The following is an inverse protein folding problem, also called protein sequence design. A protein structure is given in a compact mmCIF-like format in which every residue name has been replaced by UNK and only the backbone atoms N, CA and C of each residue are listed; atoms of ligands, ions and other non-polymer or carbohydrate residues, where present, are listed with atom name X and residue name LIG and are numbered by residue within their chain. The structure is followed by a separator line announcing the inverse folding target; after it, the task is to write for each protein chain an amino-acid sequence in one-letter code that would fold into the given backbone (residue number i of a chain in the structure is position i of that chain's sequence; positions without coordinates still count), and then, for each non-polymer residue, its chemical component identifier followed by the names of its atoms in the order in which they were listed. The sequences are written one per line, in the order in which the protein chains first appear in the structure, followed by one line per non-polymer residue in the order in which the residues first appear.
data_IF_831423031679
#
_entry.id   IF_831423031679
#
_cell.length_a   1.000
_cell.length_b   1.000
_cell.length_c   1.000
_cell.angle_alpha   90.00
_cell.angle_beta   90.00
_cell.angle_gamma   90.00
#
_symmetry.space_group_name_H-M   'P 1'
#
loop_
_entity.id
_entity.type
_entity.pdbx_description
1 polymer ?
#
# COMPACT_ATOMS: atom_id res chain seq x y z
N UNK A 1 72.51 -27.19 -13.54
CA UNK A 1 72.05 -25.94 -12.52
C UNK A 1 72.01 -24.74 -13.25
N UNK A 2 72.32 -24.45 -14.64
CA UNK A 2 72.03 -22.92 -15.27
C UNK A 2 70.71 -22.88 -15.71
N UNK A 3 69.72 -23.80 -16.16
CA UNK A 3 68.74 -23.82 -16.64
C UNK A 3 67.81 -23.16 -14.89
N UNK A 4 67.81 -23.78 -14.05
CA UNK A 4 67.05 -23.71 -12.84
C UNK A 4 67.21 -22.16 -12.62
N UNK A 5 68.94 -21.24 -12.56
CA UNK A 5 68.55 -19.71 -12.38
C UNK A 5 68.46 -19.13 -13.32
N UNK A 6 68.01 -19.74 -14.39
CA UNK A 6 67.47 -18.37 -16.27
C UNK A 6 65.72 -18.44 -15.74
N UNK A 7 65.10 -19.68 -15.74
CA UNK A 7 63.71 -19.33 -15.18
C UNK A 7 63.14 -19.17 -14.10
N UNK A 8 64.05 -18.98 -13.19
CA UNK A 8 63.59 -18.34 -11.88
C UNK A 8 64.24 -16.52 -12.23
N UNK A 9 64.55 -16.46 -13.05
CA UNK A 9 64.98 -15.20 -13.39
C UNK A 9 64.00 -14.16 -14.68
N UNK A 10 63.44 -14.88 -15.10
CA UNK A 10 62.17 -14.54 -16.28
C UNK A 10 60.74 -14.41 -15.32
N UNK A 11 60.91 -15.91 -14.65
CA UNK A 11 59.24 -15.68 -13.79
C UNK A 11 60.08 -15.40 -12.24
N UNK A 12 60.53 -14.42 -12.14
CA UNK A 12 60.65 -13.51 -11.08
C UNK A 12 59.47 -13.48 -10.08
N UNK A 13 59.07 -14.03 -9.09
CA UNK A 13 57.96 -14.31 -8.38
C UNK A 13 58.23 -12.68 -8.00
N UNK A 14 56.88 -12.48 -8.45
CA UNK A 14 56.18 -11.02 -8.46
C UNK A 14 55.97 -11.15 -7.03
N UNK A 15 56.21 -10.54 -5.99
CA UNK A 15 55.69 -10.61 -4.46
C UNK A 15 54.60 -9.97 -4.90
N UNK A 16 53.61 -10.91 -5.01
CA UNK A 16 51.95 -10.52 -4.58
C UNK A 16 52.13 -9.31 -3.55
N UNK A 17 51.64 -8.30 -3.62
CA UNK A 17 51.44 -6.72 -2.99
C UNK A 17 50.37 -7.42 -1.45
N UNK A 18 51.04 -7.52 -0.44
CA UNK A 18 50.48 -8.03 0.91
C UNK A 18 49.15 -7.32 0.78
N UNK A 19 48.13 -8.90 0.59
CA UNK A 19 46.72 -8.67 0.21
C UNK A 19 46.07 -8.01 1.61
N UNK A 20 45.66 -6.91 1.92
CA UNK A 20 45.50 -5.90 2.77
C UNK A 20 43.69 -6.33 2.92
N UNK A 21 43.43 -7.26 4.34
CA UNK A 21 42.54 -6.98 4.83
C UNK A 21 41.36 -6.26 5.11
N UNK A 22 40.31 -5.75 4.75
CA UNK A 22 39.36 -4.61 4.99
C UNK A 22 38.29 -5.31 5.81
N UNK A 23 38.26 -4.87 6.71
CA UNK A 23 37.37 -4.97 8.15
C UNK A 23 35.68 -4.05 7.32
N UNK A 24 34.78 -5.16 7.82
CA UNK A 24 33.20 -4.52 7.13
C UNK A 24 33.13 -3.11 7.67
N UNK A 25 33.50 -3.37 9.35
CA UNK A 25 33.28 -2.06 10.05
C UNK A 25 34.12 -0.70 9.11
N UNK A 26 34.95 -1.19 8.09
CA UNK A 26 36.46 -0.18 8.03
C UNK A 26 35.63 0.63 6.42
N UNK A 27 34.82 -0.09 5.73
CA UNK A 27 34.14 0.05 4.54
C UNK A 27 33.84 1.33 4.46
N UNK A 28 33.45 2.34 5.19
CA UNK A 28 33.05 3.73 4.91
C UNK A 28 34.27 4.19 4.90
N UNK A 29 35.66 3.96 5.84
CA UNK A 29 36.63 4.97 6.17
C UNK A 29 37.03 5.24 4.89
N UNK A 30 37.61 3.66 4.54
CA UNK A 30 38.07 2.91 3.42
C UNK A 30 37.70 3.89 1.91
N UNK A 31 36.00 3.92 2.10
CA UNK A 31 35.46 5.01 0.98
C UNK A 31 36.02 6.19 0.63
N UNK A 32 35.85 6.83 2.47
CA UNK A 32 36.05 8.44 2.31
C UNK A 32 37.55 8.84 2.14
N UNK A 33 38.57 7.89 2.51
CA UNK A 33 39.70 7.84 1.98
C UNK A 33 40.28 7.81 0.65
N UNK A 34 39.48 6.90 -0.12
CA UNK A 34 39.83 6.49 -1.48
C UNK A 34 39.01 7.85 -2.29
N UNK A 35 37.63 8.76 -2.21
CA UNK A 35 37.34 9.78 -2.58
C UNK A 35 38.31 10.92 -2.47
N UNK A 36 39.33 10.96 -1.13
CA UNK A 36 40.35 12.10 -1.06
C UNK A 36 41.15 11.73 -2.01
N UNK A 37 41.53 10.70 -2.04
CA UNK A 37 43.09 10.34 -2.97
C UNK A 37 42.49 10.52 -4.67
N UNK A 38 41.60 10.10 -4.97
CA UNK A 38 41.17 10.73 -6.26
C UNK A 38 40.99 12.10 -6.73
N UNK A 39 40.51 12.73 -5.38
CA UNK A 39 40.40 14.43 -6.14
C UNK A 39 41.90 14.61 -5.86
N UNK A 40 42.47 14.15 -4.79
CA UNK A 40 44.27 14.95 -4.96
C UNK A 40 44.92 14.10 -6.12
N UNK A 41 44.37 13.43 -6.73
CA UNK A 41 44.95 12.44 -8.17
C UNK A 41 44.70 13.50 -9.29
N UNK A 42 42.90 13.78 -9.47
CA UNK A 42 42.52 14.93 -10.36
C UNK A 42 43.56 16.10 -10.23
N UNK A 43 43.55 16.69 -8.82
CA UNK A 43 43.85 18.10 -8.94
C UNK A 43 45.41 17.90 -9.21
N UNK A 44 45.95 17.18 -8.69
CA UNK A 44 48.08 17.23 -9.58
C UNK A 44 47.79 17.06 -10.60
N UNK A 45 47.10 15.37 -11.21
CA UNK A 45 47.08 15.37 -13.07
C UNK A 45 46.59 16.46 -13.87
N UNK A 46 45.81 17.51 -13.21
CA UNK A 46 45.34 18.58 -14.11
C UNK A 46 45.82 19.95 -13.88
N UNK A 47 46.86 20.35 -12.87
CA UNK A 47 47.41 21.09 -13.19
C UNK A 47 48.35 21.80 -13.82
N UNK A 48 48.85 20.52 -14.19
CA UNK A 48 49.90 21.32 -15.63
C UNK A 48 49.17 21.67 -16.86
N UNK A 49 48.24 20.69 -17.34
CA UNK A 49 46.83 21.20 -18.37
C UNK A 49 45.94 22.70 -18.10
N UNK A 50 45.76 22.48 -16.86
CA UNK A 50 45.04 23.57 -16.25
C UNK A 50 46.17 25.05 -16.51
N UNK A 51 47.45 25.22 -15.97
CA UNK A 51 48.14 25.89 -16.41
C UNK A 51 48.52 25.96 -17.85
N UNK A 52 49.00 25.32 -18.56
CA UNK A 52 49.23 25.86 -20.19
C UNK A 52 47.75 26.00 -20.76
N UNK A 53 46.93 25.77 -20.82
CA UNK A 53 45.70 26.55 -20.83
C UNK A 53 45.68 27.68 -20.12
N UNK A 54 45.84 28.40 -19.35
CA UNK A 54 45.82 29.47 -18.61
C UNK A 54 46.51 30.59 -19.65
N UNK A 55 47.89 29.80 -19.62
CA UNK A 55 49.12 30.69 -20.70
C UNK A 55 48.82 30.59 -22.14
N UNK A 56 48.17 29.39 -22.73
CA UNK A 56 47.29 29.61 -24.02
C UNK A 56 46.77 30.63 -24.40
N UNK A 57 46.07 30.51 -23.73
CA UNK A 57 45.45 32.10 -23.09
C UNK A 57 45.65 33.41 -23.14
N UNK A 58 46.14 33.42 -22.27
CA UNK A 58 47.21 34.89 -21.63
C UNK A 58 47.86 35.11 -23.63
N UNK A 59 48.62 33.86 -23.79
CA UNK A 59 49.43 34.38 -25.51
C UNK A 59 48.51 34.53 -26.65
N UNK A 60 47.24 34.29 -26.25
CA UNK A 60 46.14 34.15 -27.73
C UNK A 60 45.91 35.86 -27.64
N UNK A 61 45.40 36.28 -26.35
CA UNK A 61 45.24 37.64 -25.87
C UNK A 61 46.28 38.59 -26.79
N UNK A 62 47.67 38.15 -26.26
CA UNK A 62 48.82 39.50 -26.91
C UNK A 62 48.68 38.86 -28.08
N UNK A 63 48.87 37.90 -28.63
CA UNK A 63 48.12 37.71 -30.14
C UNK A 63 47.23 38.70 -30.88
N UNK A 64 45.92 38.44 -30.52
CA UNK A 64 44.63 39.16 -31.23
C UNK A 64 45.12 40.94 -30.68
N UNK A 65 45.60 41.07 -29.71
CA UNK A 65 46.41 42.76 -29.27
C UNK A 65 47.04 43.15 -29.99
N UNK A 66 47.81 42.10 -30.80
CA UNK A 66 49.21 43.05 -31.50
C UNK A 66 48.54 43.08 -32.95
N UNK A 67 47.55 41.76 -33.21
CA UNK A 67 47.10 41.99 -34.44
C UNK A 67 46.07 43.75 -34.77
N UNK A 68 45.41 43.50 -33.77
CA UNK A 68 44.47 44.75 -33.67
C UNK A 68 45.50 46.38 -33.48
N UNK A 69 46.59 46.42 -33.28
CA UNK A 69 47.11 47.38 -33.37
C UNK A 69 48.62 47.90 -34.80
N UNK A 70 48.40 46.15 -35.60
CA UNK A 70 49.30 46.27 -36.60
C UNK A 70 48.83 47.36 -37.55
N UNK A 71 49.66 48.29 -37.70
CA UNK A 71 49.81 49.21 -39.13
C UNK A 71 49.43 48.65 -40.70
N UNK A 72 48.57 48.72 -41.34
CA UNK A 72 47.53 48.18 -42.47
C UNK A 72 48.72 48.85 -43.77
N UNK A 73 49.27 47.55 -44.53
CA UNK A 73 50.24 47.51 -45.43
C UNK A 73 49.57 48.29 -46.73
N UNK A 74 49.94 49.78 -47.13
CA UNK A 74 49.63 50.46 -48.16
C UNK A 74 49.60 50.15 -49.61
N UNK A 75 50.63 48.85 -49.76
CA UNK A 75 50.48 48.27 -50.48
C UNK A 75 48.87 47.36 -51.08
N UNK A 76 48.36 46.72 -50.20
CA UNK A 76 46.98 46.07 -50.43
C UNK A 76 46.04 46.43 -51.31
N UNK A 77 45.22 45.80 -52.23
CA UNK A 77 44.19 45.75 -53.18
C UNK A 77 42.79 46.63 -52.23
N UNK A 78 42.26 47.42 -52.55
CA UNK A 78 41.00 48.42 -52.20
C UNK A 78 40.10 47.13 -51.70
N UNK A 79 39.78 46.19 -51.99
CA UNK A 79 38.54 45.10 -51.91
C UNK A 79 39.51 44.66 -50.65
N UNK A 80 40.61 43.83 -50.17
CA UNK A 80 41.13 43.68 -48.87
C UNK A 80 41.50 44.48 -48.12
N UNK A 81 41.53 45.59 -47.98
CA UNK A 81 41.70 46.96 -47.13
C UNK A 81 40.16 47.44 -46.76
N UNK A 82 39.11 47.21 -47.39
CA UNK A 82 37.66 47.24 -47.25
C UNK A 82 37.07 45.96 -46.01
N UNK A 83 37.80 44.88 -46.36
CA UNK A 83 37.34 43.68 -44.99
C UNK A 83 38.20 44.07 -44.56
N UNK A 84 39.24 44.04 -44.19
CA UNK A 84 40.05 44.59 -42.90
C UNK A 84 39.47 45.41 -42.12
N UNK A 85 38.88 46.55 -42.86
CA UNK A 85 38.02 47.54 -41.45
C UNK A 85 37.11 47.53 -41.41
N UNK A 86 36.38 46.37 -41.67
CA UNK A 86 34.99 45.52 -41.56
C UNK A 86 35.05 44.32 -40.32
N UNK A 87 35.81 43.75 -40.75
CA UNK A 87 36.37 42.26 -40.19
C UNK A 87 37.00 41.92 -38.99
N UNK A 88 37.94 42.93 -38.92
CA UNK A 88 39.24 43.38 -37.56
C UNK A 88 38.54 43.74 -36.29
N UNK A 89 37.79 44.77 -36.45
CA UNK A 89 37.23 44.82 -35.12
C UNK A 89 36.16 43.99 -34.78
N UNK A 90 35.48 43.47 -35.17
CA UNK A 90 34.56 42.46 -35.24
C UNK A 90 35.33 40.82 -34.62
N UNK A 91 36.16 40.26 -35.57
CA UNK A 91 37.11 39.29 -34.84
C UNK A 91 37.39 39.73 -33.68
N UNK A 92 38.70 41.05 -33.35
CA UNK A 92 38.99 41.01 -31.92
C UNK A 92 38.45 41.71 -31.07
N UNK A 93 37.13 41.65 -31.41
CA UNK A 93 36.17 42.06 -30.03
C UNK A 93 35.69 40.55 -29.38
N UNK A 94 35.34 39.88 -30.90
CA UNK A 94 34.58 38.30 -30.29
C UNK A 94 36.30 37.47 -29.10
N UNK A 95 37.16 37.46 -30.12
CA UNK A 95 38.19 37.07 -29.38
C UNK A 95 38.21 37.53 -28.25
N UNK A 96 38.16 39.19 -27.79
CA UNK A 96 38.47 39.44 -26.25
C UNK A 96 37.41 38.47 -25.46
N UNK A 97 36.08 38.75 -25.89
CA UNK A 97 35.31 38.57 -24.99
C UNK A 97 35.59 36.94 -24.54
N UNK A 98 35.63 36.07 -25.27
CA UNK A 98 35.91 35.03 -25.10
C UNK A 98 37.20 34.66 -24.28
N UNK A 99 38.38 35.51 -24.69
CA UNK A 99 39.76 35.19 -23.89
C UNK A 99 39.62 35.21 -22.66
N UNK A 100 38.72 36.21 -21.99
CA UNK A 100 38.30 37.38 -21.09
C UNK A 100 37.76 36.62 -19.80
N UNK A 101 37.28 35.39 -20.35
CA UNK A 101 36.23 34.29 -19.14
C UNK A 101 37.22 34.06 -17.97
N UNK A 102 36.70 34.08 -16.76
CA UNK A 102 37.12 33.64 -15.74
C UNK A 102 37.27 32.25 -15.55
N UNK A 103 38.63 31.54 -15.10
CA UNK A 103 38.69 30.40 -15.09
C UNK A 103 38.84 29.94 -13.65
N UNK A 104 38.31 28.81 -12.77
CA UNK A 104 37.82 28.73 -11.71
C UNK A 104 39.42 27.92 -11.11
N UNK A 105 39.87 27.47 -10.09
CA UNK A 105 40.47 26.60 -9.77
C UNK A 105 40.52 25.34 -9.34
N UNK A 106 39.22 24.94 -9.23
CA UNK A 106 38.50 23.29 -9.00
C UNK A 106 38.52 23.30 -10.82
N UNK A 107 39.01 21.73 -11.06
CA UNK A 107 39.35 20.96 -12.38
C UNK A 107 37.76 20.72 -13.20
N UNK A 108 36.82 20.60 -12.30
CA UNK A 108 35.86 20.07 -12.72
C UNK A 108 34.83 21.16 -12.99
N UNK A 109 35.59 22.25 -12.49
CA UNK A 109 34.18 23.55 -12.69
C UNK A 109 35.54 24.14 -14.18
N UNK A 110 36.45 24.13 -13.93
CA UNK A 110 37.90 24.66 -15.03
C UNK A 110 37.30 24.17 -16.24
N UNK A 111 37.06 22.53 -16.32
CA UNK A 111 37.18 22.29 -17.98
C UNK A 111 35.82 22.71 -18.40
N UNK A 112 34.63 22.81 -18.36
CA UNK A 112 33.32 23.27 -19.32
C UNK A 112 33.72 25.06 -19.68
N UNK A 113 34.36 25.48 -18.63
CA UNK A 113 34.43 26.99 -18.99
C UNK A 113 35.61 26.63 -19.98
N UNK A 114 36.99 26.43 -19.90
CA UNK A 114 37.80 26.33 -20.85
C UNK A 114 37.45 25.88 -21.71
N UNK A 115 36.74 24.79 -22.11
CA UNK A 115 36.09 23.98 -23.31
C UNK A 115 35.57 24.93 -23.72
N UNK A 116 34.27 25.28 -23.42
CA UNK A 116 33.34 26.33 -23.94
C UNK A 116 34.59 27.57 -24.96
N UNK A 117 35.17 28.41 -24.07
CA UNK A 117 35.87 29.28 -24.46
C UNK A 117 36.74 28.82 -25.84
N UNK A 118 37.26 27.50 -26.07
CA UNK A 118 38.29 26.86 -27.21
C UNK A 118 37.34 26.86 -28.31
N UNK A 119 36.39 26.56 -27.87
CA UNK A 119 35.21 26.55 -28.91
C UNK A 119 34.59 27.69 -29.55
N UNK A 120 34.22 29.03 -28.43
CA UNK A 120 33.68 30.23 -29.20
C UNK A 120 34.94 30.47 -29.77
N UNK A 121 36.31 30.64 -29.01
CA UNK A 121 37.42 30.89 -30.45
C UNK A 121 37.51 30.49 -31.71
N UNK A 122 37.65 28.98 -31.50
CA UNK A 122 37.35 28.40 -32.78
C UNK A 122 36.77 28.72 -34.04
N UNK A 123 35.03 29.00 -33.53
CA UNK A 123 34.02 29.93 -34.27
C UNK A 123 34.63 31.09 -34.80
N UNK A 124 35.15 31.72 -34.00
CA UNK A 124 35.02 33.37 -33.97
C UNK A 124 36.44 33.32 -35.40
N UNK A 125 37.54 32.18 -35.44
CA UNK A 125 38.75 32.08 -36.44
C UNK A 125 37.83 31.72 -37.66
N UNK A 126 36.93 30.54 -37.60
CA UNK A 126 36.18 30.08 -39.02
C UNK A 126 35.33 31.43 -39.09
N UNK A 127 34.55 32.02 -38.32
CA UNK A 127 33.78 33.02 -38.87
C UNK A 127 34.23 34.14 -39.66
N UNK A 128 34.54 35.54 -38.34
CA UNK A 128 35.16 36.94 -38.85
C UNK A 128 36.69 37.15 -39.17
N UNK A 129 37.71 35.76 -38.71
CA UNK A 129 38.87 35.40 -38.84
C UNK A 129 39.19 34.89 -40.32
N UNK A 130 38.33 34.43 -40.78
CA UNK A 130 38.17 33.54 -42.41
C UNK A 130 38.39 34.55 -43.39
N UNK A 131 38.05 36.06 -43.08
CA UNK A 131 38.34 36.94 -44.38
C UNK A 131 39.50 37.84 -43.44
N UNK A 132 40.23 37.60 -42.58
CA UNK A 132 41.44 37.94 -42.04
C UNK A 132 42.89 37.22 -42.85
N UNK A 133 42.36 36.18 -43.48
CA UNK A 133 43.71 35.24 -43.59
C UNK A 133 44.37 34.95 -44.80
N UNK A 134 44.00 36.52 -45.36
CA UNK A 134 44.46 36.95 -46.55
C UNK A 134 44.93 37.89 -46.99
N UNK A 135 45.02 38.68 -45.58
CA UNK A 135 45.54 39.80 -44.81
C UNK A 135 46.57 39.96 -44.38
N UNK A 136 46.42 39.07 -42.75
CA UNK A 136 47.50 38.94 -41.98
C UNK A 136 47.53 37.26 -41.58
N UNK A 137 48.71 36.75 -42.62
CA UNK A 137 48.36 35.01 -42.69
C UNK A 137 49.31 34.54 -41.82
N UNK A 138 50.68 35.54 -41.24
CA UNK A 138 51.16 34.95 -39.96
C UNK A 138 50.65 35.02 -38.88
N UNK A 139 49.85 36.21 -38.63
CA UNK A 139 49.03 36.36 -37.58
C UNK A 139 47.47 35.40 -36.96
N UNK A 140 47.36 34.92 -38.14
CA UNK A 140 46.32 33.84 -37.89
C UNK A 140 46.40 32.44 -38.23
N UNK A 141 47.86 32.56 -38.34
CA UNK A 141 48.61 31.27 -38.53
C UNK A 141 48.60 31.07 -36.83
N UNK A 142 49.06 31.91 -36.47
CA UNK A 142 49.93 32.19 -35.04
C UNK A 142 48.30 31.72 -34.02
N UNK A 143 47.37 32.48 -34.35
CA UNK A 143 45.91 32.36 -33.74
C UNK A 143 45.56 30.63 -33.88
N UNK A 144 45.27 30.63 -34.87
CA UNK A 144 44.91 28.76 -35.06
C UNK A 144 46.12 27.91 -34.67
N UNK A 145 47.54 28.27 -34.33
CA UNK A 145 48.41 27.15 -33.20
C UNK A 145 47.97 27.63 -31.90
N UNK A 146 47.45 28.73 -31.18
CA UNK A 146 47.46 28.69 -30.75
C UNK A 146 45.95 28.16 -29.54
N UNK A 147 45.18 27.94 -30.47
CA UNK A 147 43.99 27.55 -30.40
C UNK A 147 44.21 26.14 -30.39
N UNK A 148 44.96 25.35 -31.62
CA UNK A 148 44.98 24.16 -31.23
C UNK A 148 45.84 23.42 -29.85
N UNK A 149 47.03 24.67 -29.37
CA UNK A 149 47.85 24.17 -27.85
C UNK A 149 46.39 23.89 -27.29
N UNK A 150 45.76 25.09 -26.87
CA UNK A 150 44.71 25.11 -26.12
C UNK A 150 43.68 23.97 -26.31
N UNK A 151 43.19 23.47 -27.25
CA UNK A 151 42.78 21.92 -27.81
C UNK A 151 43.86 20.49 -27.69
N UNK A 152 45.13 20.78 -27.03
CA UNK A 152 45.91 19.46 -26.70
C UNK A 152 45.30 19.61 -25.02
N UNK A 153 45.27 21.16 -24.22
CA UNK A 153 45.51 20.70 -22.79
C UNK A 153 44.32 20.10 -22.33
N UNK A 154 42.72 20.52 -23.37
CA UNK A 154 41.26 19.76 -23.03
C UNK A 154 41.56 18.85 -23.19
N UNK A 155 42.58 17.99 -24.25
CA UNK A 155 42.20 16.62 -24.54
C UNK A 155 43.01 15.77 -22.97
N UNK A 156 44.12 16.28 -23.02
CA UNK A 156 44.67 16.07 -22.00
C UNK A 156 43.81 15.68 -20.67
N UNK A 157 43.13 16.46 -20.14
CA UNK A 157 42.64 16.47 -18.84
C UNK A 157 41.18 15.40 -19.23
N UNK A 158 40.58 15.33 -20.55
CA UNK A 158 39.27 14.65 -20.91
C UNK A 158 39.53 13.15 -19.67
N UNK A 159 40.94 11.93 -20.00
CA UNK A 159 40.86 10.70 -19.47
C UNK A 159 40.85 11.09 -18.27
N UNK A 160 41.56 11.92 -17.42
CA UNK A 160 41.66 11.92 -16.12
C UNK A 160 40.28 12.58 -15.65
N UNK A 161 39.83 13.60 -16.03
CA UNK A 161 38.13 13.67 -15.44
C UNK A 161 37.56 12.15 -15.40
N UNK A 162 37.45 11.49 -16.57
CA UNK A 162 36.29 10.50 -17.16
C UNK A 162 37.13 9.51 -16.06
N UNK A 163 38.55 8.63 -15.33
CA UNK A 163 38.43 8.41 -14.90
C UNK A 163 37.83 8.54 -13.20
N UNK A 164 38.56 9.86 -12.74
CA UNK A 164 37.79 10.45 -11.71
C UNK A 164 36.25 9.98 -11.57
N UNK A 165 35.68 10.52 -12.28
CA UNK A 165 34.06 10.26 -12.38
C UNK A 165 34.11 8.83 -12.11
N UNK A 166 34.38 8.13 -13.12
CA UNK A 166 34.08 6.71 -12.94
C UNK A 166 34.33 5.88 -11.25
N UNK A 167 35.28 6.44 -11.12
CA UNK A 167 35.57 6.21 -9.60
C UNK A 167 34.67 6.68 -8.48
N UNK A 168 34.50 7.74 -8.94
CA UNK A 168 33.47 8.52 -7.58
C UNK A 168 31.87 8.11 -7.88
N UNK A 169 31.80 7.27 -9.24
CA UNK A 169 30.67 6.73 -9.07
C UNK A 169 30.61 5.24 -8.44
N UNK A 170 31.80 4.41 -8.91
CA UNK A 170 32.11 3.34 -7.86
C UNK A 170 31.76 3.32 -6.77
N UNK A 171 32.60 3.96 -5.78
CA UNK A 171 32.76 4.87 -4.61
C UNK A 171 30.99 4.88 -4.20
N UNK A 172 30.32 5.83 -5.12
CA UNK A 172 28.81 5.83 -4.21
C UNK A 172 27.90 4.51 -4.62
N UNK A 173 27.98 3.65 -5.28
CA UNK A 173 27.33 2.29 -5.23
C UNK A 173 28.08 1.20 -4.23
N UNK A 174 29.07 1.20 -4.16
CA UNK A 174 29.79 0.57 -2.77
C UNK A 174 29.46 1.31 -1.79
N UNK A 175 29.09 2.24 -1.18
CA UNK A 175 28.74 3.17 -0.32
C UNK A 175 27.24 2.87 -0.06
N UNK A 176 26.12 2.90 -0.94
CA UNK A 176 24.21 2.62 -0.94
C UNK A 176 24.56 0.87 -0.87
N UNK A 177 25.59 0.05 -1.35
CA UNK A 177 25.18 -1.17 -0.79
C UNK A 177 25.71 -1.71 0.82
N UNK A 178 26.72 -0.98 1.00
CA UNK A 178 26.79 -1.15 2.56
C UNK A 178 25.91 -0.50 3.56
N UNK A 179 25.61 0.39 3.06
CA UNK A 179 24.09 1.01 3.71
C UNK A 179 22.94 0.00 4.01
N UNK A 180 22.72 -0.15 2.44
CA UNK A 180 21.77 -1.47 2.56
C UNK A 180 22.26 -2.92 3.55
N UNK A 181 23.42 -3.19 3.46
CA UNK A 181 23.47 -4.44 4.46
C UNK A 181 23.37 -4.06 5.73
N UNK A 182 23.77 -2.75 6.39
CA UNK A 182 23.94 -2.65 7.53
C UNK A 182 22.47 -2.41 8.00
N UNK A 183 21.79 -1.83 7.32
CA UNK A 183 20.05 -1.39 7.33
C UNK A 183 19.46 -2.74 7.57
N UNK A 184 19.83 -4.16 6.56
CA UNK A 184 19.28 -4.95 7.00
C UNK A 184 19.63 -5.57 7.82
N UNK A 185 20.98 -5.87 8.22
CA UNK A 185 21.27 -6.38 9.70
C UNK A 185 20.28 -5.87 10.88
N UNK A 186 20.85 -4.88 11.15
CA UNK A 186 19.82 -4.12 12.31
C UNK A 186 18.36 -4.18 11.98
N UNK A 187 17.90 -4.17 10.92
CA UNK A 187 16.38 -4.47 10.83
C UNK A 187 16.23 -6.24 11.06
N UNK A 188 17.28 -7.02 10.83
CA UNK A 188 16.72 -8.26 11.67
C UNK A 188 17.01 -8.49 13.13
N UNK A 189 17.84 -7.99 13.60
CA UNK A 189 18.16 -7.99 15.14
C UNK A 189 17.12 -7.35 15.57
N UNK A 190 16.81 -6.18 15.34
CA UNK A 190 15.27 -5.34 15.86
C UNK A 190 14.04 -6.58 15.63
N UNK A 191 14.06 -7.78 14.56
CA UNK A 191 12.83 -8.67 14.48
C UNK A 191 13.17 -9.07 15.10
N UNK A 192 13.75 -9.47 16.05
CA UNK A 192 14.11 -10.71 17.47
C UNK A 192 13.17 -10.44 18.43
N UNK A 193 13.23 -8.90 18.67
CA UNK A 193 12.54 -8.79 19.50
C UNK A 193 10.62 -8.63 19.21
N UNK A 194 10.41 -8.15 17.92
CA UNK A 194 9.50 -8.66 17.52
C UNK A 194 8.52 -10.18 17.53
N UNK A 195 9.94 -11.02 17.33
CA UNK A 195 9.63 -12.38 17.44
C UNK A 195 8.74 -12.70 19.13
N UNK A 196 9.60 -12.14 20.26
CA UNK A 196 9.77 -12.10 21.17
C UNK A 196 8.20 -11.59 22.09
N UNK A 197 8.03 -10.52 21.50
CA UNK A 197 6.78 -9.75 21.90
C UNK A 197 5.84 -10.82 21.39
N UNK A 198 5.61 -11.22 19.72
CA UNK A 198 4.36 -12.00 19.51
C UNK A 198 4.32 -12.99 20.34
N UNK A 199 5.01 -13.73 20.23
CA UNK A 199 5.04 -15.09 21.24
C UNK A 199 4.51 -14.90 22.41
N UNK A 200 5.15 -13.50 23.38
CA UNK A 200 4.29 -13.60 24.72
C UNK A 200 2.78 -13.19 24.39
N UNK A 201 2.65 -12.26 23.46
CA UNK A 201 1.54 -11.94 23.51
C UNK A 201 0.34 -13.42 23.10
N UNK A 202 0.29 -14.35 22.44
CA UNK A 202 0.01 -15.60 22.22
C UNK A 202 -0.14 -16.42 23.13
N UNK A 203 1.23 -16.50 23.92
CA UNK A 203 1.17 -17.10 25.21
C UNK A 203 0.13 -16.81 26.39
N UNK A 204 0.10 -14.93 26.38
CA UNK A 204 -0.95 -15.00 27.47
C UNK A 204 -2.68 -14.84 26.90
N UNK A 205 -2.61 -14.56 25.65
CA UNK A 205 -4.07 -14.99 24.85
C UNK A 205 -4.00 -16.15 25.40
N UNK A 206 -3.83 -17.34 25.39
CA UNK A 206 -3.69 -18.75 25.26
C UNK A 206 -3.91 -18.46 26.89
N UNK A 207 -3.51 -18.33 27.71
CA UNK A 207 -3.80 -18.79 29.30
C UNK A 207 -4.97 -18.02 29.59
N UNK A 208 -5.70 -17.23 28.78
CA UNK A 208 -6.89 -16.21 29.16
C UNK A 208 -7.84 -16.98 28.22
N UNK A 209 -7.82 -17.95 27.15
CA UNK A 209 -8.56 -18.59 26.63
C UNK A 209 -8.80 -19.78 27.32
N UNK A 210 -7.71 -20.80 27.73
CA UNK A 210 -8.19 -21.61 29.28
C UNK A 210 -8.62 -21.32 30.38
N UNK A 211 -8.23 -19.82 30.92
CA UNK A 211 -9.26 -19.47 31.99
C UNK A 211 -10.40 -19.15 31.52
N UNK A 212 -11.00 -18.64 30.52
CA UNK A 212 -12.62 -18.86 29.89
C UNK A 212 -13.48 -19.99 29.86
N UNK A 213 -12.55 -21.22 28.94
CA UNK A 213 -12.81 -22.56 29.29
C UNK A 213 -13.37 -22.90 30.58
N UNK A 214 -12.74 -22.82 31.23
CA UNK A 214 -12.46 -23.34 32.88
C UNK A 214 -13.76 -22.84 33.45
N UNK A 215 -13.94 -21.21 33.19
CA UNK A 215 -15.02 -20.20 33.84
C UNK A 215 -16.04 -20.87 33.32
N UNK A 216 -16.71 -21.23 31.74
CA UNK A 216 -17.78 -22.17 31.20
C UNK A 216 -18.03 -23.24 31.73
N UNK A 217 -16.70 -23.81 31.64
CA UNK A 217 -17.57 -25.17 32.36
C UNK A 217 -17.80 -25.21 33.61
N UNK A 218 -17.27 -24.18 34.64
CA UNK A 218 -18.01 -24.37 35.97
C UNK A 218 -19.40 -23.29 36.00
N UNK A 219 -19.57 -22.88 35.35
CA UNK A 219 -20.68 -21.89 34.92
C UNK A 219 -22.14 -22.90 34.65
N UNK A 220 -21.44 -23.87 33.34
CA UNK A 220 -22.47 -24.92 32.91
C UNK A 220 -22.80 -26.19 34.07
N UNK A 221 -22.15 -26.14 34.93
CA UNK A 221 -21.67 -26.78 36.21
C UNK A 221 -22.91 -26.14 37.54
N UNK A 222 -23.26 -24.96 37.40
CA UNK A 222 -24.19 -24.17 38.31
C UNK A 222 -24.89 -24.91 38.18
N UNK A 223 -25.66 -25.08 40.09
CA UNK A 223 -27.28 -25.73 40.45
C UNK A 223 -27.72 -24.70 39.32
N UNK A 224 -27.66 -23.78 39.10
CA UNK A 224 -28.62 -22.98 38.87
C UNK A 224 -29.27 -22.93 37.40
N UNK A 225 -27.99 -24.13 36.36
CA UNK A 225 -28.73 -24.35 35.24
C UNK A 225 -29.86 -25.13 34.75
N UNK A 226 -29.96 -26.08 36.40
CA UNK A 226 -31.50 -26.63 36.02
C UNK A 226 -32.37 -25.99 36.20
N UNK A 227 -32.66 -24.81 37.07
CA UNK A 227 -33.68 -23.86 37.40
C UNK A 227 -33.75 -23.26 35.40
N UNK A 228 -32.83 -23.14 34.76
CA UNK A 228 -32.90 -22.22 33.50
C UNK A 228 -33.31 -23.64 32.73
N UNK A 229 -32.83 -25.02 32.22
CA UNK A 229 -33.50 -25.88 31.84
C UNK A 229 -35.04 -26.34 31.93
N UNK A 230 -35.42 -26.33 33.36
CA UNK A 230 -36.62 -26.31 33.85
C UNK A 230 -37.69 -24.68 33.36
N UNK A 231 -36.73 -23.20 33.11
CA UNK A 231 -37.92 -22.75 32.31
C UNK A 231 -37.64 -22.77 30.76
N UNK A 232 -36.86 -23.51 30.22
CA UNK A 232 -36.87 -23.63 28.74
C UNK A 232 -37.85 -24.70 28.83
N UNK A 233 -37.92 -26.35 29.35
CA UNK A 233 -39.08 -26.52 29.12
C UNK A 233 -40.22 -26.23 29.39
N UNK A 234 -40.72 -25.07 30.58
CA UNK A 234 -42.10 -24.49 30.19
C UNK A 234 -42.40 -24.00 29.49
N UNK A 235 -41.42 -22.91 28.91
CA UNK A 235 -41.65 -22.16 28.29
C UNK A 235 -41.74 -22.65 26.69
N UNK A 236 -41.14 -24.35 26.42
CA UNK A 236 -41.17 -25.03 25.23
C UNK A 236 -42.84 -25.74 25.44
N UNK A 237 -43.36 -25.92 26.66
CA UNK A 237 -45.15 -26.57 26.75
C UNK A 237 -45.95 -25.16 26.73
N UNK A 238 -45.55 -23.57 27.04
CA UNK A 238 -46.26 -23.26 26.65
C UNK A 238 -46.42 -22.86 24.73
N UNK A 239 -45.22 -22.73 24.52
CA UNK A 239 -45.41 -22.61 22.86
C UNK A 239 -46.28 -23.67 22.24
N UNK A 240 -46.07 -24.95 22.70
CA UNK A 240 -46.97 -26.00 22.37
C UNK A 240 -48.30 -25.78 22.25
N UNK A 241 -48.69 -25.41 23.79
CA UNK A 241 -50.37 -24.53 24.07
C UNK A 241 -50.92 -23.28 23.02
N UNK A 242 -49.29 -22.81 22.57
CA UNK A 242 -50.01 -21.41 21.73
C UNK A 242 -50.11 -21.83 20.42
N UNK A 243 -49.63 -23.05 20.02
CA UNK A 243 -49.69 -23.59 18.39
C UNK A 243 -51.31 -24.35 18.62
N UNK A 244 -51.30 -25.09 19.81
CA UNK A 244 -52.32 -25.39 19.65
C UNK A 244 -53.57 -24.27 19.78
N UNK A 245 -53.81 -23.70 20.49
CA UNK A 245 -54.25 -22.34 20.94
C UNK A 245 -54.75 -21.62 19.08
N UNK A 246 -53.87 -20.74 18.30
CA UNK A 246 -53.63 -20.78 16.99
C UNK A 246 -54.08 -21.75 16.24
N UNK A 247 -54.19 -22.81 15.68
CA UNK A 247 -55.02 -23.74 15.26
C UNK A 247 -56.51 -23.92 15.34
N UNK A 248 -56.77 -24.20 16.61
CA UNK A 248 -58.01 -24.03 16.88
C UNK A 248 -58.89 -22.73 16.68
N UNK A 249 -58.05 -21.36 17.00
CA UNK A 249 -58.58 -20.17 16.27
C UNK A 249 -58.62 -20.47 14.58
N UNK A 250 -57.51 -20.26 13.52
CA UNK A 250 -57.25 -20.39 12.87
C UNK A 250 -58.81 -21.45 12.17
N UNK A 251 -58.48 -22.70 12.50
CA UNK A 251 -59.87 -23.87 12.41
C UNK A 251 -61.37 -22.86 12.56
N UNK A 252 -61.75 -22.28 13.28
CA UNK A 252 -62.80 -21.37 13.60
C UNK A 252 -62.96 -20.58 12.59
N UNK A 253 -61.19 -19.33 12.55
CA UNK A 253 -61.97 -18.37 11.67
C UNK A 253 -62.10 -18.48 10.69
N UNK A 254 -61.48 -19.40 9.79
CA UNK A 254 -61.60 -20.08 8.42
C UNK A 254 -63.18 -20.42 7.94
N UNK A 255 -63.68 -21.33 8.95
CA UNK A 255 -64.56 -22.04 8.81
C UNK A 255 -65.76 -20.87 8.84
N UNK A 256 -66.09 -19.95 9.75
CA UNK A 256 -66.97 -18.87 9.71
C UNK A 256 -66.63 -18.01 8.27
N UNK A 257 -65.49 -17.73 8.14
CA UNK A 257 -64.96 -16.83 6.76
C UNK A 257 -65.82 -17.70 5.46
N UNK A 258 -65.58 -18.79 5.23
CA UNK A 258 -66.31 -19.37 3.94
C UNK A 258 -67.87 -19.32 3.97
N UNK A 259 -68.14 -19.44 5.12
CA UNK A 259 -69.82 -18.80 5.37
C UNK A 259 -70.24 -17.48 4.66
N UNK A 260 -69.24 -16.50 5.57
CA UNK A 260 -69.71 -15.11 5.26
C UNK A 260 -69.51 -14.65 3.79
N UNK A 261 -68.60 -15.70 3.04
CA UNK A 261 -68.23 -14.83 2.16
C UNK A 261 -69.15 -16.14 1.19
N UNK A 262 -69.66 -16.99 1.34
CA UNK A 262 -70.64 -17.58 0.60
C UNK A 262 -72.17 -15.78 0.69
N UNK A 263 -72.85 -15.61 1.64
CA UNK A 263 -73.10 -14.72 2.35
C UNK A 263 -73.40 -13.81 1.50
N UNK A 264 -71.51 -13.16 1.42
CA UNK A 264 -71.68 -11.66 0.97
C UNK A 264 -71.81 -11.77 -0.60
N UNK A 265 -71.13 -13.21 -1.20
CA UNK A 265 -71.91 -13.11 -2.85
C UNK A 265 -73.05 -13.11 -3.06
N UNK A 266 -73.94 -14.11 -2.34
CA UNK A 266 -75.84 -13.13 -2.76
C UNK A 266 -75.93 -12.48 -2.22
N UNK A 267 -75.49 -11.12 -0.92
CA UNK A 267 -75.93 -10.34 -0.83
C UNK A 267 -75.45 -9.50 -1.97
N UNK A 268 -74.53 -9.50 -2.41
CA UNK A 268 -73.83 -8.48 -3.61
C UNK A 268 -74.82 -8.83 -4.41
N UNK A 269 -75.51 -10.06 -5.09
CA UNK A 269 -76.15 -10.34 -6.09
C UNK A 269 -77.60 -9.70 -5.80
N UNK A 270 -78.45 -9.45 -4.56
CA UNK A 270 -79.55 -8.95 -4.12
C UNK A 270 -79.36 -7.48 -4.03
N UNK A 271 -77.88 -7.04 -4.67
CA UNK A 271 -77.96 -5.54 -3.98
C UNK A 271 -77.73 -4.65 -3.11
N UNK A 272 -77.89 -5.51 -1.82
CA UNK A 272 -77.38 -4.99 -0.16
C UNK A 272 -76.72 -4.66 0.01
N UNK A 273 -76.29 -3.49 -0.11
CA UNK A 273 -74.72 -2.52 -0.13
C UNK A 273 -74.48 -2.62 1.38
N UNK A 274 -75.19 -2.57 2.09
CA UNK A 274 -75.04 -2.43 4.04
C UNK A 274 -74.90 -3.84 4.34
N UNK A 275 -75.19 -5.13 3.65
CA UNK A 275 -75.32 -6.38 4.68
C UNK A 275 -73.65 -6.81 3.52
N UNK A 276 -73.29 -6.66 2.59
CA UNK A 276 -71.93 -6.22 2.01
C UNK A 276 -70.82 -6.24 2.77
N UNK A 277 -71.15 -5.02 3.19
CA UNK A 277 -69.85 -4.45 4.19
C UNK A 277 -69.97 -5.18 5.57
N UNK A 278 -70.78 -5.29 6.30
CA UNK A 278 -71.18 -5.80 7.71
C UNK A 278 -70.38 -7.49 7.18
N UNK A 279 -70.57 -8.00 6.31
CA UNK A 279 -69.91 -9.24 5.96
C UNK A 279 -68.27 -8.74 5.57
N UNK A 280 -67.92 -8.17 5.02
CA UNK A 280 -66.52 -7.83 4.44
C UNK A 280 -66.04 -7.45 5.98
N UNK A 281 -66.44 -6.44 6.80
CA UNK A 281 -65.88 -5.98 8.05
C UNK A 281 -65.94 -8.04 9.12
N UNK A 282 -66.53 -8.52 8.82
CA UNK A 282 -66.36 -9.68 9.88
C UNK A 282 -65.33 -10.61 9.06
N UNK A 283 -65.23 -10.56 7.61
CA UNK A 283 -64.38 -11.06 7.15
C UNK A 283 -63.02 -11.28 7.27
N UNK A 284 -62.73 -9.45 6.94
CA UNK A 284 -61.53 -8.66 7.15
C UNK A 284 -60.78 -9.11 8.52
N UNK A 285 -61.46 -9.30 9.78
CA UNK A 285 -61.27 -9.72 10.83
C UNK A 285 -60.51 -11.25 11.09
N UNK A 286 -61.30 -12.25 10.97
CA UNK A 286 -61.54 -13.07 10.50
C UNK A 286 -60.20 -13.90 9.47
N UNK A 287 -59.83 -12.72 8.92
CA UNK A 287 -58.96 -13.32 7.84
C UNK A 287 -57.23 -12.49 8.04
N UNK A 288 -57.37 -11.95 8.77
CA UNK A 288 -56.24 -11.45 9.96
C UNK A 288 -55.56 -12.90 10.23
N UNK A 289 -54.19 -12.98 10.16
CA UNK A 289 -53.43 -13.88 10.24
C UNK A 289 -52.57 -13.55 11.99
N UNK A 290 -52.77 -12.08 12.92
CA UNK A 290 -52.44 -11.65 13.56
C UNK A 290 -53.01 -12.07 14.70
N UNK A 291 -52.40 -11.62 15.78
CA UNK A 291 -53.34 -11.97 17.10
C UNK A 291 -54.39 -10.96 17.11
N UNK A 292 -55.85 -11.48 17.06
CA UNK A 292 -57.28 -10.87 16.91
C UNK A 292 -57.05 -9.95 18.23
N UNK A 293 -58.09 -8.61 17.99
CA UNK A 293 -58.27 -7.87 18.73
C UNK A 293 -59.74 -8.23 18.84
N UNK A 294 -59.50 -8.93 20.15
CA UNK A 294 -61.03 -9.71 20.59
C UNK A 294 -62.57 -8.94 20.95
N UNK A 295 -62.23 -7.38 20.65
CA UNK A 295 -63.43 -6.58 20.77
C UNK A 295 -63.99 -6.03 19.50
N UNK A 296 -62.68 -5.91 18.92
CA UNK A 296 -63.15 -5.50 17.09
C UNK A 296 -64.15 -7.09 16.71
N UNK A 297 -63.21 -8.07 16.76
CA UNK A 297 -63.97 -9.44 16.68
C UNK A 297 -64.94 -9.53 17.13
N UNK A 298 -65.45 -9.60 18.50
CA UNK A 298 -66.72 -9.72 18.98
C UNK A 298 -67.81 -9.05 18.15
N UNK A 299 -67.30 -7.58 18.26
CA UNK A 299 -68.74 -6.45 17.47
C UNK A 299 -68.37 -6.99 15.94
N UNK A 300 -67.41 -7.41 15.30
CA UNK A 300 -68.19 -7.99 13.46
C UNK A 300 -68.71 -9.15 13.57
N UNK A 301 -68.39 -10.11 14.31
CA UNK A 301 -69.40 -11.33 14.54
C UNK A 301 -71.17 -10.94 15.02
N UNK A 302 -70.92 -10.11 15.54
CA UNK A 302 -72.70 -9.84 16.59
C UNK A 302 -73.21 -8.74 15.13
N UNK A 303 -72.56 -8.54 14.72
CA UNK A 303 -73.15 -7.66 13.38
C UNK A 303 -73.22 -8.86 12.01
N UNK A 304 -72.45 -9.77 11.80
CA UNK A 304 -72.80 -10.77 10.64
C UNK A 304 -73.77 -12.00 10.58
N UNK A 305 -73.46 -12.35 11.93
CA UNK A 305 -74.07 -13.27 12.42
C UNK A 305 -75.40 -13.54 11.96
N UNK A 306 -76.07 -12.83 12.84
CA UNK A 306 -77.57 -13.07 12.50
C UNK A 306 -78.06 -12.70 10.90
N UNK A 307 -77.46 -11.84 10.24
CA UNK A 307 -77.83 -11.61 8.64
C UNK A 307 -77.38 -12.89 7.66
N UNK A 308 -76.25 -14.09 8.28
CA UNK A 308 -75.50 -15.38 7.73
C UNK A 308 -77.08 -16.26 8.18
N UNK A 309 -77.76 -16.37 9.16
CA UNK A 309 -78.26 -17.23 10.08
C UNK A 309 -79.68 -17.13 9.27
N UNK A 310 -80.28 -15.58 9.10
CA UNK A 310 -81.19 -14.98 8.39
C UNK A 310 -81.04 -15.94 6.86
N UNK A 311 -80.53 -15.83 6.18
CA UNK A 311 -79.58 -16.08 5.07
C UNK A 311 -79.27 -18.19 4.87
N UNK A 312 -79.21 -18.39 5.71
CA UNK A 312 -79.14 -19.85 6.12
C UNK A 312 -80.41 -19.97 6.03
N UNK A 313 -81.46 -19.88 6.95
CA UNK A 313 -83.36 -20.29 7.07
C UNK A 313 -83.91 -19.66 5.74
N UNK A 314 -83.74 -18.63 5.01
CA UNK A 314 -84.31 -18.49 3.73
C UNK A 314 -83.67 -19.60 2.95
N UNK A 315 -83.02 -20.06 2.87
CA UNK A 315 -82.47 -21.40 1.98
C UNK A 315 -81.47 -21.12 0.86
N UNK A 316 -80.86 -19.50 1.15
CA UNK A 316 -80.33 -18.90 0.15
C UNK A 316 -78.74 -19.27 0.41
N UNK A 317 -78.52 -19.64 1.52
CA UNK A 317 -77.01 -19.70 1.60
C UNK A 317 -76.60 -21.71 2.47
N UNK A 318 -76.14 -22.24 1.53
CA UNK A 318 -76.09 -23.66 1.71
C UNK A 318 -75.26 -24.17 2.86
N UNK A 319 -75.16 -24.47 3.64
CA UNK A 319 -74.52 -25.08 4.79
C UNK A 319 -73.81 -26.56 4.33
N UNK A 320 -72.53 -26.83 3.94
CA UNK A 320 -72.44 -27.85 3.83
C UNK A 320 -72.04 -28.97 4.68
N UNK A 321 -70.69 -28.64 5.60
CA UNK A 321 -70.07 -29.54 6.51
C UNK A 321 -70.40 -29.11 8.06
N UNK A 322 -70.16 -30.05 8.68
CA UNK A 322 -70.64 -30.52 10.14
C UNK A 322 -70.26 -29.33 10.99
N UNK A 323 -69.09 -28.74 10.87
CA UNK A 323 -68.55 -27.67 11.34
C UNK A 323 -69.37 -26.22 11.02
N UNK A 324 -69.51 -26.00 9.98
CA UNK A 324 -70.37 -25.00 9.63
C UNK A 324 -71.78 -24.54 9.98
N UNK A 325 -72.27 -26.15 10.13
CA UNK A 325 -73.71 -26.25 10.81
C UNK A 325 -73.71 -26.07 12.06
N UNK A 326 -72.53 -26.67 12.78
CA UNK A 326 -72.75 -26.27 14.56
C UNK A 326 -72.25 -24.60 15.03
N UNK A 327 -71.70 -24.14 13.85
CA UNK A 327 -71.36 -22.77 13.91
C UNK A 327 -72.86 -21.86 14.09
N UNK A 328 -73.45 -22.11 13.05
CA UNK A 328 -74.69 -21.52 12.85
C UNK A 328 -75.85 -22.02 12.84
N UNK A 329 -76.03 -22.76 14.25
CA UNK A 329 -77.00 -23.51 14.89
C UNK A 329 -76.66 -22.91 16.23
N UNK A 330 -76.11 -22.30 16.32
CA UNK A 330 -76.09 -21.27 17.81
C UNK A 330 -74.80 -20.32 17.83
N UNK A 331 -75.30 -19.42 17.29
CA UNK A 331 -73.75 -18.34 16.78
C UNK A 331 -73.65 -17.73 18.21
N UNK A 332 -74.49 -17.61 19.07
CA UNK A 332 -74.12 -16.99 20.42
C UNK A 332 -72.91 -17.68 20.99
N UNK A 333 -72.97 -19.21 21.10
CA UNK A 333 -71.70 -20.05 21.53
C UNK A 333 -71.02 -19.70 20.47
N UNK A 334 -70.63 -19.92 19.10
CA UNK A 334 -69.69 -19.86 18.11
C UNK A 334 -68.50 -18.60 18.84
N UNK A 335 -69.41 -17.25 18.80
CA UNK A 335 -68.82 -16.02 19.01
C UNK A 335 -68.13 -16.20 20.46
N UNK A 336 -68.71 -16.60 21.49
CA UNK A 336 -68.01 -16.70 23.01
C UNK A 336 -66.78 -17.77 22.80
N UNK A 337 -67.05 -18.79 21.63
CA UNK A 337 -65.73 -19.69 21.42
C UNK A 337 -64.80 -19.02 20.98
N UNK A 338 -64.98 -18.28 20.02
CA UNK A 338 -63.88 -18.14 18.95
C UNK A 338 -63.34 -16.61 19.37
N UNK A 339 -64.05 -15.89 20.46
CA UNK A 339 -63.12 -14.54 21.40
C UNK A 339 -62.74 -15.11 22.40
N UNK A 340 -63.14 -16.45 23.31
CA UNK A 340 -62.40 -17.51 24.31
C UNK A 340 -61.11 -17.85 23.78
N UNK A 341 -60.93 -18.23 22.30
CA UNK A 341 -60.10 -18.93 21.21
C UNK A 341 -58.61 -17.66 21.41
N UNK A 342 -59.44 -16.44 20.91
CA UNK A 342 -58.55 -15.60 20.42
C UNK A 342 -58.08 -14.71 21.74
N UNK A 343 -58.32 -14.42 22.35
CA UNK A 343 -58.12 -14.31 24.21
C UNK A 343 -56.67 -15.24 24.55
N UNK A 344 -56.80 -16.91 24.48
CA UNK A 344 -56.16 -17.49 25.10
C UNK A 344 -55.08 -17.44 24.37
N UNK A 345 -55.13 -17.63 22.69
CA UNK A 345 -54.29 -17.23 22.01
C UNK A 345 -53.42 -16.34 22.61
N UNK A 346 -53.36 -14.96 22.80
CA UNK A 346 -52.89 -13.81 22.98
C UNK A 346 -52.06 -13.99 24.04
N UNK A 347 -53.14 -14.40 25.15
CA UNK A 347 -52.45 -14.40 26.60
C UNK A 347 -51.02 -15.71 26.27
N UNK A 348 -51.47 -16.57 25.44
CA UNK A 348 -49.96 -17.83 25.35
C UNK A 348 -48.91 -16.81 24.73
N UNK A 349 -49.17 -16.09 23.96
CA UNK A 349 -47.95 -15.45 23.08
C UNK A 349 -47.63 -14.74 24.18
N UNK A 350 -47.74 -13.87 24.80
CA UNK A 350 -47.35 -12.79 25.51
C UNK A 350 -47.07 -13.55 27.21
N UNK A 351 -47.04 -14.69 27.62
CA UNK A 351 -46.43 -15.80 28.11
C UNK A 351 -45.49 -16.41 27.68
N UNK A 352 -45.23 -16.75 26.45
CA UNK A 352 -44.10 -17.18 25.63
C UNK A 352 -43.22 -16.27 25.78
N UNK A 353 -43.35 -14.85 24.94
CA UNK A 353 -42.66 -13.76 24.73
C UNK A 353 -41.91 -13.37 26.44
N UNK A 354 -42.53 -13.40 27.27
CA UNK A 354 -42.14 -13.18 28.44
C UNK A 354 -41.11 -14.46 29.39
N UNK A 355 -41.57 -15.32 28.54
CA UNK A 355 -40.63 -16.31 29.13
C UNK A 355 -39.55 -16.80 28.45
N UNK A 356 -39.20 -16.60 27.00
CA UNK A 356 -38.18 -16.46 26.30
C UNK A 356 -37.38 -15.38 27.18
N UNK A 357 -37.87 -13.94 27.13
CA UNK A 357 -37.16 -12.41 27.57
C UNK A 357 -36.47 -13.21 28.83
N UNK A 358 -37.24 -13.61 30.07
CA UNK A 358 -37.00 -14.06 31.07
C UNK A 358 -35.61 -15.08 30.80
N UNK A 359 -35.69 -16.09 29.95
CA UNK A 359 -34.36 -17.06 30.00
C UNK A 359 -33.12 -16.35 29.37
N UNK A 360 -33.41 -15.22 28.36
CA UNK A 360 -32.42 -14.83 27.78
C UNK A 360 -31.31 -13.68 28.81
N UNK A 361 -32.30 -13.26 29.67
CA UNK A 361 -31.70 -12.47 30.35
C UNK A 361 -31.27 -12.58 31.35
N UNK A 362 -31.20 -13.91 31.68
CA UNK A 362 -30.96 -15.16 32.52
C UNK A 362 -29.28 -14.72 33.32
N UNK A 363 -28.59 -14.16 34.07
CA UNK A 363 -27.33 -13.74 34.47
C UNK A 363 -26.48 -14.62 33.90
N UNK A 364 -26.24 -15.75 34.25
CA UNK A 364 -25.83 -16.99 33.92
C UNK A 364 -25.27 -17.49 32.15
N UNK A 365 -26.81 -16.93 31.65
CA UNK A 365 -26.52 -16.96 30.10
C UNK A 365 -25.93 -16.17 29.76
N UNK A 366 -26.10 -14.47 30.19
CA UNK A 366 -25.31 -13.33 29.94
C UNK A 366 -24.04 -13.51 29.77
N UNK A 367 -23.22 -13.50 31.19
CA UNK A 367 -21.75 -14.00 31.40
C UNK A 367 -21.39 -15.31 30.51
N UNK A 368 -21.55 -16.19 30.43
CA UNK A 368 -21.74 -17.18 29.39
C UNK A 368 -21.74 -16.61 27.94
N UNK A 369 -22.19 -16.00 27.19
CA UNK A 369 -22.49 -15.47 26.29
C UNK A 369 -21.32 -14.36 26.03
N UNK A 370 -20.83 -13.90 26.88
CA UNK A 370 -19.75 -12.60 27.08
C UNK A 370 -18.39 -12.98 27.17
N UNK A 371 -18.41 -14.54 27.79
CA UNK A 371 -17.06 -15.13 27.58
C UNK A 371 -16.67 -15.71 26.06
N UNK A 372 -17.93 -16.56 25.81
CA UNK A 372 -18.15 -17.06 24.35
C UNK A 372 -17.58 -15.96 23.37
N UNK A 373 -18.20 -14.93 23.43
CA UNK A 373 -17.59 -13.72 22.67
C UNK A 373 -16.27 -13.54 22.82
N UNK A 374 -15.98 -13.08 23.80
CA UNK A 374 -14.56 -12.59 24.20
C UNK A 374 -13.35 -13.89 23.48
N UNK A 375 -13.63 -15.42 24.13
CA UNK A 375 -12.86 -16.35 23.44
C UNK A 375 -12.74 -15.72 21.84
N UNK A 376 -13.65 -15.60 21.11
CA UNK A 376 -14.08 -15.76 19.27
C UNK A 376 -12.93 -14.06 19.17
N UNK A 377 -13.33 -13.79 19.88
CA UNK A 377 -12.28 -12.26 19.90
C UNK A 377 -10.86 -12.61 20.03
N UNK A 378 -10.53 -13.25 21.20
CA UNK A 378 -8.88 -13.70 21.52
C UNK A 378 -8.52 -14.59 20.26
N UNK A 379 -9.58 -15.38 19.86
CA UNK A 379 -9.00 -16.43 18.57
C UNK A 379 -8.81 -15.65 17.64
N UNK A 380 -9.62 -14.55 17.12
CA UNK A 380 -9.46 -14.28 16.26
C UNK A 380 -8.01 -13.05 16.09
N UNK A 381 -7.65 -12.53 17.48
CA UNK A 381 -6.19 -11.90 17.77
C UNK A 381 -5.28 -12.68 17.52
N UNK A 382 -5.32 -14.15 17.83
CA UNK A 382 -4.07 -15.06 17.75
C UNK A 382 -3.94 -15.44 16.33
N UNK A 383 -5.00 -16.32 15.44
CA UNK A 383 -4.41 -16.06 14.15
C UNK A 383 -3.71 -14.58 13.39
N UNK A 384 -3.97 -13.44 14.10
CA UNK A 384 -3.26 -12.05 13.62
C UNK A 384 -1.94 -12.26 13.54
N UNK A 385 -1.75 -12.62 15.15
CA UNK A 385 -0.07 -12.10 15.56
C UNK A 385 0.35 -13.71 15.16
N UNK A 386 -0.42 -14.79 14.55
CA UNK A 386 0.32 -15.92 13.75
C UNK A 386 0.69 -15.56 12.76
N UNK A 387 -0.11 -15.19 11.62
CA UNK A 387 0.35 -14.48 10.74
C UNK A 387 1.07 -13.49 10.38
N UNK A 388 1.11 -12.66 11.50
CA UNK A 388 2.35 -11.65 11.67
C UNK A 388 3.66 -12.43 11.95
N UNK A 389 3.62 -13.32 12.56
CA UNK A 389 5.18 -14.55 12.85
C UNK A 389 5.13 -14.96 11.49
N UNK A 390 4.43 -15.63 10.87
CA UNK A 390 4.70 -16.49 9.49
C UNK A 390 5.13 -15.02 8.71
N UNK A 391 4.54 -14.05 8.50
CA UNK A 391 4.91 -13.03 7.45
C UNK A 391 6.44 -12.73 7.60
N UNK A 392 6.84 -11.97 8.95
CA UNK A 392 7.85 -11.66 9.49
C UNK A 392 8.90 -12.75 8.84
N UNK A 393 8.39 -14.11 9.63
CA UNK A 393 9.32 -15.10 9.61
C UNK A 393 9.80 -15.29 7.91
N UNK A 394 9.08 -15.50 6.88
CA UNK A 394 9.44 -15.34 5.40
C UNK A 394 10.47 -13.71 5.34
N UNK A 395 9.72 -12.89 5.70
CA UNK A 395 10.83 -12.03 5.85
C UNK A 395 12.35 -11.91 5.94
N UNK A 396 12.03 -12.66 7.34
CA UNK A 396 13.82 -12.36 7.82
C UNK A 396 14.63 -13.84 6.57
N UNK A 397 13.81 -15.18 6.11
CA UNK A 397 14.59 -16.00 5.78
C UNK A 397 15.41 -15.29 4.08
N UNK A 398 14.65 -14.74 3.75
CA UNK A 398 14.74 -14.04 2.44
C UNK A 398 15.78 -12.90 2.85
N UNK A 399 15.98 -12.11 3.92
CA UNK A 399 16.94 -11.04 4.19
C UNK A 399 18.29 -11.79 4.49
N UNK A 400 18.15 -12.99 5.33
CA UNK A 400 19.30 -13.89 5.68
C UNK A 400 19.74 -14.56 4.53
N UNK A 401 19.05 -14.54 2.67
CA UNK A 401 19.27 -14.99 1.77
C UNK A 401 20.03 -13.85 0.69
N UNK A 402 19.43 -12.64 1.20
CA UNK A 402 19.77 -11.37 0.10
C UNK A 402 21.52 -10.47 1.22
N UNK A 403 21.41 -10.84 2.14
CA UNK A 403 22.68 -10.21 2.99
C UNK A 403 24.06 -10.84 2.17
N UNK A 404 23.98 -11.80 1.99
CA UNK A 404 25.01 -12.62 1.43
C UNK A 404 25.41 -12.29 -0.34
N UNK A 405 24.58 -12.38 -0.55
CA UNK A 405 24.37 -11.34 -2.35
C UNK A 405 24.82 -10.72 -2.38
N UNK A 406 24.00 -9.58 -1.44
CA UNK A 406 24.71 -8.15 -1.36
C UNK A 406 26.51 -7.72 -0.71
N UNK A 407 26.69 -8.48 -0.18
CA UNK A 407 28.10 -8.92 0.56
C UNK A 407 28.66 -9.18 -1.04
N UNK A 408 28.91 -10.63 -1.32
CA UNK A 408 29.43 -10.74 -3.02
C UNK A 408 30.00 -9.13 -3.89
N UNK A 409 28.36 -8.58 -3.94
CA UNK A 409 28.36 -7.53 -4.88
C UNK A 409 29.56 -6.39 -4.24
N UNK A 410 29.09 -6.42 -3.08
CA UNK A 410 29.99 -5.66 -2.26
C UNK A 410 31.49 -5.80 -2.49
N UNK A 411 31.55 -7.05 -2.24
CA UNK A 411 33.28 -7.13 -2.56
C UNK A 411 33.86 -6.85 -4.15
N UNK A 412 33.35 -8.01 -5.14
CA UNK A 412 33.57 -7.47 -5.89
C UNK A 412 33.23 -5.98 -6.92
N UNK A 413 32.61 -5.27 -6.24
CA UNK A 413 32.92 -3.78 -6.49
C UNK A 413 34.22 -2.80 -5.90
N UNK A 414 34.83 -3.74 -4.55
CA UNK A 414 35.59 -3.15 -3.77
C UNK A 414 37.27 -3.52 -4.62
N UNK A 415 36.83 -4.83 -5.00
CA UNK A 415 37.91 -5.61 -5.64
C UNK A 415 38.14 -4.81 -6.54
N UNK A 416 36.91 -4.24 -7.85
CA UNK A 416 37.58 -4.00 -9.25
C UNK A 416 37.74 -2.44 -8.96
N UNK A 417 37.96 -1.79 -7.98
CA UNK A 417 38.09 -0.32 -7.45
C UNK A 417 40.00 -0.26 -7.37
N UNK A 418 39.94 -1.72 -5.88
CA UNK A 418 41.17 -1.55 -5.26
C UNK A 418 42.30 -2.20 -5.88
N UNK A 419 41.76 -3.01 -7.28
CA UNK A 419 42.57 -4.28 -7.81
C UNK A 419 42.36 -5.45 -7.04
N UNK A 420 43.61 -6.28 -7.15
CA UNK A 420 43.64 -7.88 -6.14
C UNK A 420 44.05 -7.88 -5.14
N UNK A 421 44.32 -6.32 -4.71
CA UNK A 421 44.66 -6.12 -3.22
C UNK A 421 44.02 -6.02 -1.77
N UNK A 422 43.53 -6.38 -1.98
CA UNK A 422 41.76 -5.96 -0.91
C UNK A 422 41.06 -6.80 -0.90
N UNK A 423 40.98 -7.90 0.32
CA UNK A 423 39.71 -8.78 0.49
C UNK A 423 39.00 -7.81 1.94
N UNK A 424 37.72 -7.72 1.60
CA UNK A 424 36.72 -7.89 3.00
C UNK A 424 36.14 -8.85 3.25
N UNK A 425 36.54 -9.07 4.87
CA UNK A 425 35.82 -9.52 5.56
C UNK A 425 33.94 -9.71 6.24
N UNK A 426 33.45 -10.70 6.07
CA UNK A 426 32.06 -10.44 6.25
C UNK A 426 32.22 -10.13 8.05
N UNK A 427 31.06 -9.48 8.14
CA UNK A 427 30.02 -9.01 9.38
C UNK A 427 30.18 -10.25 9.86
N UNK A 428 29.68 -10.33 11.41
CA UNK A 428 29.12 -10.96 11.58
C UNK A 428 27.69 -11.13 12.06
N UNK A 429 26.92 -12.17 11.35
CA UNK A 429 25.78 -12.21 10.87
C UNK A 429 24.93 -12.14 12.03
N UNK A 430 23.76 -11.82 12.63
CA UNK A 430 22.56 -12.25 13.74
C UNK A 430 22.46 -13.19 13.37
N UNK A 431 22.50 -13.96 14.48
CA UNK A 431 21.54 -15.45 14.43
C UNK A 431 20.06 -15.67 14.06
N UNK A 432 20.01 -17.04 13.76
CA UNK A 432 18.87 -16.96 12.80
C UNK A 432 17.70 -17.25 13.71
#
# INVERSE_FOLDING_TARGET
MALHTFIQKIFGTGKSAPQVTLAFSEVPAWITGRESTAKETLVTATREPMREIRNGIATLQLIVTNIAAAEHDESLHPKLRTIAKNSLPQFVRAMKVNLNKDLPEDPGEFYPIAAECIKNCLHTVQGQGRYLQAIFPDDMKAVRSGIDTLGRGINSMNPVLAAYRKEMTGLAVSREKYETITGLMADLEASEEKVKRSHARIAEIRERVASIDQELLSLSQDARMKDIDEQRKVHAGLCGRRDDAARTYSALSMTASHVFRKAEKIATKQRHASEVSLLNAAMEVLSDHEIPDTGRLDAALAAACPLAERMIADGDVVVKNKEERAIFSDTPRFREEIVRAGRSLRELEEQCQRAECAIASHPLLVKMQSLEREKAQLAAMTVKEEQGLSELGQWREKTQKQIPELLQQLREKITEMSGDNVQLQDPELPAP
#
